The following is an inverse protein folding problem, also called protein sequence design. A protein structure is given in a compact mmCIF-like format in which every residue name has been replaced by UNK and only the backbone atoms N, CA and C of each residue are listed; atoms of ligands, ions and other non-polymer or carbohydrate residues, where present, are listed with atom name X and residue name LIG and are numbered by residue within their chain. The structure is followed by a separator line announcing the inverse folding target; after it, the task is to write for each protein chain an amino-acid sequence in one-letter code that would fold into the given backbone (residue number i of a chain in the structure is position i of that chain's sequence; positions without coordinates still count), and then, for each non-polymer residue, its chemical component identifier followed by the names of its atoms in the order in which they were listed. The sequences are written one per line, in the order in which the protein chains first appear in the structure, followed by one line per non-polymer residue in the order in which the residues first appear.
data_IF_647444918988
#
_entry.id   IF_647444918988
#
_cell.length_a   1.000
_cell.length_b   1.000
_cell.length_c   1.000
_cell.angle_alpha   90.00
_cell.angle_beta   90.00
_cell.angle_gamma   90.00
#
_symmetry.space_group_name_H-M   'P 1'
#
loop_
_entity.id
_entity.type
_entity.pdbx_description
1 polymer ?
#
# COMPACT_ATOMS: atom_id res chain seq x y z
N UNK A 1 40.48 -0.72 -13.58
CA UNK A 1 41.11 -0.18 -14.53
C UNK A 1 42.24 0.85 -13.45
N UNK A 2 43.44 -0.21 -13.42
CA UNK A 2 44.33 0.11 -12.41
C UNK A 2 45.38 1.36 -13.03
N UNK A 3 44.96 2.21 -12.26
CA UNK A 3 46.33 3.23 -12.71
C UNK A 3 47.53 2.86 -11.75
N UNK A 4 48.51 2.76 -13.05
CA UNK A 4 49.64 2.72 -12.92
C UNK A 4 50.69 3.75 -11.82
N UNK A 5 50.67 3.72 -10.66
CA UNK A 5 51.53 4.71 -9.91
C UNK A 5 53.17 4.54 -10.71
N UNK A 6 53.72 5.68 -11.16
CA UNK A 6 54.79 5.94 -11.45
C UNK A 6 56.13 6.13 -10.49
N UNK A 7 56.83 5.09 -10.46
CA UNK A 7 57.97 5.03 -9.36
C UNK A 7 58.83 6.29 -9.81
N UNK A 8 59.14 7.00 -9.04
CA UNK A 8 60.46 8.06 -9.57
C UNK A 8 62.04 7.24 -9.81
N UNK A 9 62.55 7.43 -10.42
CA UNK A 9 63.79 6.63 -10.84
C UNK A 9 65.11 6.59 -9.37
N UNK A 10 65.15 5.43 -9.06
CA UNK A 10 66.15 5.40 -8.23
C UNK A 10 67.58 5.59 -8.55
N UNK A 11 68.35 7.18 -7.93
CA UNK A 11 69.38 7.40 -7.88
C UNK A 11 70.36 6.88 -7.65
N UNK A 12 71.01 5.93 -8.53
CA UNK A 12 72.02 4.91 -8.05
C UNK A 12 73.01 5.70 -7.91
N UNK A 13 73.34 5.93 -6.28
CA UNK A 13 74.83 6.37 -6.06
C UNK A 13 76.08 5.47 -6.05
N UNK A 14 76.57 5.65 -7.16
CA UNK A 14 77.73 4.96 -7.42
C UNK A 14 78.65 4.49 -5.99
N UNK A 15 78.90 3.15 -5.74
CA UNK A 15 79.65 2.84 -4.52
C UNK A 15 81.28 3.49 -4.83
N UNK A 16 81.74 3.58 -4.34
CA UNK A 16 83.61 4.35 -4.65
C UNK A 16 83.75 3.16 -4.81
N UNK A 17 84.79 2.75 -5.51
CA UNK A 17 85.05 1.72 -5.76
C UNK A 17 86.59 1.42 -5.23
N UNK A 18 86.89 -0.05 -4.57
CA UNK A 18 87.75 -0.34 -3.70
C UNK A 18 89.23 0.04 -4.64
N UNK A 19 89.50 0.40 -5.66
CA UNK A 19 91.02 0.69 -6.56
C UNK A 19 91.08 2.58 -6.10
N UNK A 20 90.26 3.24 -5.60
CA UNK A 20 90.03 4.69 -5.07
C UNK A 20 90.92 4.69 -3.76
N UNK A 21 90.46 3.90 -3.09
CA UNK A 21 91.13 3.22 -1.66
C UNK A 21 92.99 2.79 -1.68
N UNK A 22 92.81 2.21 -2.78
CA UNK A 22 94.26 2.16 -3.28
C UNK A 22 95.13 2.99 -3.56
N UNK A 23 94.36 3.58 -4.48
CA UNK A 23 95.45 4.58 -5.27
C UNK A 23 95.43 6.18 -4.59
N UNK A 24 94.54 5.89 -3.38
CA UNK A 24 95.05 6.79 -2.04
C UNK A 24 95.81 6.63 -1.29
N UNK A 25 96.16 5.44 -1.03
CA UNK A 25 97.09 4.85 0.10
C UNK A 25 98.45 4.77 -1.12
N UNK A 26 98.40 4.41 -1.83
CA UNK A 26 99.52 4.71 -2.67
C UNK A 26 100.30 6.12 -2.82
N UNK A 27 99.06 7.28 -3.07
CA UNK A 27 99.87 8.34 -3.17
C UNK A 27 100.08 8.88 -1.31
N UNK A 28 99.15 8.81 -0.92
CA UNK A 28 99.65 9.11 0.84
C UNK A 28 101.18 8.45 1.33
N UNK A 29 101.53 6.84 0.33
CA UNK A 29 102.43 6.44 0.71
C UNK A 29 103.82 7.37 -0.24
N UNK A 30 103.62 7.60 -1.45
CA UNK A 30 104.42 8.05 -2.19
C UNK A 30 104.73 9.55 -2.06
N UNK A 31 103.57 10.21 -1.56
CA UNK A 31 103.49 11.85 -0.42
C UNK A 31 104.82 11.74 0.98
N UNK A 32 104.76 10.62 1.83
CA UNK A 32 105.23 10.46 3.00
C UNK A 32 106.88 10.20 2.25
N UNK A 33 107.19 9.04 1.30
CA UNK A 33 108.28 9.12 0.74
C UNK A 33 108.92 10.01 0.04
N UNK A 34 108.28 10.92 -0.37
CA UNK A 34 108.88 12.28 -0.95
C UNK A 34 109.38 13.08 0.47
N UNK A 35 108.20 13.24 0.90
CA UNK A 35 108.44 14.34 1.94
C UNK A 35 109.53 13.97 2.71
N UNK A 36 110.07 12.56 3.07
CA UNK A 36 111.04 12.04 3.76
C UNK A 36 112.41 12.33 2.94
N UNK A 37 112.45 11.71 1.48
CA UNK A 37 113.28 11.75 0.52
C UNK A 37 113.97 13.63 0.62
N UNK A 38 112.91 14.60 0.42
CA UNK A 38 113.00 15.67 0.81
C UNK A 38 113.93 16.17 1.85
N UNK A 39 113.02 15.89 3.19
CA UNK A 39 113.99 15.92 4.27
C UNK A 39 115.32 15.71 4.86
N UNK A 40 115.55 14.56 4.12
CA UNK A 40 117.11 13.65 4.09
C UNK A 40 118.00 14.30 3.41
N UNK A 41 117.70 15.17 2.19
CA UNK A 41 118.43 15.92 1.50
C UNK A 41 118.78 16.87 1.58
N UNK A 42 117.74 17.57 2.52
CA UNK A 42 117.83 18.99 3.21
C UNK A 42 119.18 18.36 4.32
N UNK A 43 118.62 17.77 5.07
CA UNK A 43 119.70 16.69 6.25
C UNK A 43 121.16 16.69 5.90
N UNK A 44 121.11 16.20 4.82
CA UNK A 44 122.76 15.87 4.18
C UNK A 44 123.42 17.23 3.82
N UNK A 45 122.98 18.06 3.20
CA UNK A 45 123.11 19.42 3.01
C UNK A 45 124.14 20.31 4.14
N UNK A 46 123.78 19.72 5.38
CA UNK A 46 124.33 20.79 6.34
C UNK A 46 125.81 20.18 6.81
N UNK A 47 126.75 21.59 6.55
CA UNK A 47 128.17 21.57 6.78
C UNK A 47 128.57 20.92 8.42
N UNK A 48 128.30 21.08 9.84
CA UNK A 48 128.84 20.69 10.49
C UNK A 48 128.14 19.38 11.30
N UNK A 49 128.66 18.33 11.44
CA UNK A 49 128.74 16.79 11.91
C UNK A 49 127.31 16.76 12.88
N UNK A 50 127.27 17.50 13.99
CA UNK A 50 126.37 17.38 15.10
C UNK A 50 125.12 18.12 14.66
N UNK A 51 125.13 18.76 13.61
CA UNK A 51 123.87 19.16 12.79
C UNK A 51 123.41 18.48 12.35
N UNK A 52 123.98 17.63 11.37
CA UNK A 52 122.91 16.97 10.65
C UNK A 52 122.90 15.72 11.26
N UNK A 53 122.97 14.93 12.50
CA UNK A 53 122.43 14.29 12.81
C UNK A 53 120.83 13.94 14.33
N UNK A 54 120.56 15.52 14.91
CA UNK A 54 119.51 16.26 14.85
C UNK A 54 118.40 16.68 14.15
N UNK A 55 118.60 17.13 12.84
CA UNK A 55 118.11 17.02 11.42
C UNK A 55 117.49 15.70 10.62
N UNK A 56 118.59 15.09 10.95
CA UNK A 56 118.07 13.62 10.35
C UNK A 56 117.21 13.08 11.60
N UNK A 57 117.06 12.89 13.04
CA UNK A 57 115.76 12.67 14.09
C UNK A 57 114.79 13.35 13.37
N UNK A 58 115.07 14.53 13.25
CA UNK A 58 113.95 15.71 13.27
C UNK A 58 113.29 15.41 11.59
N UNK A 59 113.72 14.87 10.66
CA UNK A 59 113.36 14.61 9.40
C UNK A 59 112.66 13.00 9.94
N UNK A 60 112.95 12.28 10.04
CA UNK A 60 112.50 10.86 10.59
C UNK A 60 110.94 11.13 11.28
N UNK A 61 111.20 12.09 12.63
CA UNK A 61 109.96 12.17 13.83
C UNK A 61 108.89 12.85 12.60
N UNK A 62 109.20 14.02 12.01
CA UNK A 62 108.54 14.72 10.56
C UNK A 62 108.03 13.45 9.84
N UNK A 63 108.55 12.74 8.92
CA UNK A 63 108.36 11.82 8.41
C UNK A 63 107.11 10.97 8.96
N UNK A 64 107.66 10.00 10.40
CA UNK A 64 106.39 9.67 11.06
C UNK A 64 105.26 10.43 11.25
N UNK A 65 105.37 11.50 11.63
CA UNK A 65 103.86 12.10 12.14
C UNK A 65 103.17 12.35 10.94
N UNK A 66 103.68 12.36 9.77
CA UNK A 66 103.25 12.82 8.40
C UNK A 66 101.91 11.67 8.30
N UNK A 67 103.39 10.09 8.25
CA UNK A 67 102.63 8.63 8.02
C UNK A 67 101.98 8.58 9.09
N UNK A 68 101.72 8.86 10.21
CA UNK A 68 101.03 8.82 10.99
C UNK A 68 99.29 9.26 11.03
N UNK A 69 99.74 10.39 10.19
CA UNK A 69 98.57 11.90 10.16
C UNK A 69 98.07 11.18 8.88
N UNK A 70 98.53 10.41 7.91
CA UNK A 70 97.54 9.98 6.74
C UNK A 70 97.12 8.25 7.13
N UNK A 71 97.60 7.86 7.95
CA UNK A 71 97.35 6.53 8.34
C UNK A 71 95.84 6.67 8.96
N UNK A 72 95.48 7.93 10.01
CA UNK A 72 94.38 7.96 10.34
C UNK A 72 93.25 8.14 9.78
N UNK A 73 93.44 9.28 8.82
CA UNK A 73 92.43 9.59 7.35
C UNK A 73 91.63 9.00 6.74
N UNK A 74 92.95 7.68 6.67
CA UNK A 74 92.74 6.65 5.97
C UNK A 74 91.75 5.29 6.71
N UNK A 75 92.01 5.87 8.22
CA UNK A 75 91.13 4.77 9.04
C UNK A 75 89.53 5.49 9.35
N UNK A 76 89.91 6.54 9.18
CA UNK A 76 88.50 7.26 9.02
C UNK A 76 87.86 6.93 7.92
N UNK A 77 88.31 7.05 6.75
CA UNK A 77 87.58 6.52 5.44
C UNK A 77 87.02 5.35 5.24
N UNK A 78 88.36 4.01 5.84
CA UNK A 78 87.49 2.89 5.96
C UNK A 78 86.38 2.64 6.96
N UNK A 79 86.42 3.04 8.42
CA UNK A 79 85.51 3.47 8.83
C UNK A 79 84.00 3.50 8.58
N UNK A 80 84.24 5.00 7.75
CA UNK A 80 83.03 5.66 7.33
C UNK A 80 82.31 4.47 5.86
N UNK A 81 83.25 3.97 5.81
CA UNK A 81 83.24 2.60 4.18
C UNK A 81 82.34 1.96 5.31
N UNK A 82 82.72 1.06 6.30
CA UNK A 82 82.20 0.28 6.96
C UNK A 82 80.25 0.54 7.71
N UNK A 83 80.16 1.91 8.08
CA UNK A 83 79.19 2.44 8.54
C UNK A 83 78.10 2.42 6.90
N UNK A 84 78.49 2.86 6.14
CA UNK A 84 77.68 3.56 4.68
C UNK A 84 77.41 1.63 4.41
N UNK A 85 78.33 1.08 4.25
CA UNK A 85 77.44 -0.73 4.10
C UNK A 85 76.84 -1.15 5.00
N UNK A 86 77.06 -0.52 6.68
CA UNK A 86 76.12 -1.44 7.60
C UNK A 86 74.67 -0.45 7.07
N UNK A 87 74.58 0.62 6.93
CA UNK A 87 73.34 1.56 7.02
C UNK A 87 72.48 0.75 5.39
N UNK A 88 73.17 0.80 4.35
CA UNK A 88 72.96 0.10 3.28
C UNK A 88 71.82 -1.48 3.57
N UNK A 89 72.95 -1.99 4.23
CA UNK A 89 72.39 -3.31 4.71
C UNK A 89 71.30 -3.50 5.61
N UNK A 90 71.20 -2.38 6.35
CA UNK A 90 69.76 -2.07 7.39
C UNK A 90 68.79 -1.62 6.29
N UNK A 91 69.00 -0.40 5.41
CA UNK A 91 68.09 -0.09 4.68
C UNK A 91 67.17 -1.49 3.77
N UNK A 92 68.31 -2.26 3.01
CA UNK A 92 67.79 -3.24 2.50
C UNK A 92 66.81 -4.29 3.45
N UNK A 93 67.16 -4.62 4.68
CA UNK A 93 66.52 -5.07 5.78
C UNK A 93 65.34 -4.71 5.81
N UNK A 94 65.01 -3.42 6.10
CA UNK A 94 63.80 -2.76 6.84
C UNK A 94 63.03 -2.79 4.96
N UNK A 95 63.54 -2.78 3.88
CA UNK A 95 62.95 -2.39 2.48
C UNK A 95 62.23 -4.02 2.90
N UNK A 96 62.75 -4.89 2.65
CA UNK A 96 62.43 -6.70 2.59
C UNK A 96 61.33 -6.86 3.59
N UNK A 97 61.54 -6.24 5.12
CA UNK A 97 60.45 -6.84 6.11
C UNK A 97 59.61 -5.87 5.65
N UNK A 98 59.63 -4.36 5.44
CA UNK A 98 58.36 -4.15 4.66
C UNK A 98 57.14 -4.47 4.03
N UNK A 99 58.41 -5.27 2.48
CA UNK A 99 57.39 -5.47 1.71
C UNK A 99 56.56 -6.58 2.17
N UNK A 100 57.25 -7.61 2.87
CA UNK A 100 56.79 -9.00 3.28
C UNK A 100 55.24 -8.31 4.49
N UNK A 101 55.89 -7.54 5.34
CA UNK A 101 54.71 -6.61 5.94
C UNK A 101 53.61 -6.67 5.35
N UNK A 102 53.31 -5.57 3.83
CA UNK A 102 52.83 -5.26 3.07
C UNK A 102 52.31 -5.86 2.38
N UNK A 103 52.64 -7.77 1.95
CA UNK A 103 52.21 -8.58 1.54
C UNK A 103 50.94 -9.52 2.85
N UNK A 104 51.77 -9.75 3.88
CA UNK A 104 50.90 -10.01 4.58
C UNK A 104 49.79 -9.53 4.97
N UNK A 105 49.95 -8.23 5.06
CA UNK A 105 48.66 -6.99 5.47
C UNK A 105 47.77 -7.48 4.36
N UNK A 106 47.81 -7.32 2.70
CA UNK A 106 47.49 -7.87 1.71
C UNK A 106 46.41 -9.19 1.74
N UNK A 107 47.53 -9.94 1.87
CA UNK A 107 46.89 -11.46 2.37
C UNK A 107 46.09 -11.61 3.56
N UNK A 108 46.30 -10.91 4.84
CA UNK A 108 44.94 -10.55 5.60
C UNK A 108 43.66 -10.15 5.54
N UNK A 109 43.82 -8.89 4.57
CA UNK A 109 42.54 -7.87 4.00
C UNK A 109 42.04 -8.80 2.92
N UNK A 110 42.67 -9.65 2.21
CA UNK A 110 41.93 -10.24 0.99
C UNK A 110 41.32 -11.36 1.79
N UNK A 111 41.33 -11.96 2.76
CA UNK A 111 40.93 -12.91 3.60
C UNK A 111 39.85 -12.94 4.49
N UNK A 112 40.21 -11.47 5.23
CA UNK A 112 38.92 -11.01 6.03
C UNK A 112 37.47 -11.00 4.75
N UNK A 113 37.81 -10.42 3.85
CA UNK A 113 36.97 -9.59 2.69
C UNK A 113 35.95 -11.01 2.04
N UNK A 114 37.38 -11.95 1.57
CA UNK A 114 36.29 -13.56 1.15
C UNK A 114 35.54 -13.95 2.66
N UNK A 115 35.80 -13.76 3.51
CA UNK A 115 35.40 -14.20 4.88
C UNK A 115 33.85 -13.21 5.19
N UNK A 116 34.40 -11.91 4.97
CA UNK A 116 32.85 -11.12 5.08
C UNK A 116 31.83 -11.60 3.63
N UNK A 117 32.71 -12.01 2.56
CA UNK A 117 31.80 -12.16 1.72
C UNK A 117 31.30 -13.37 1.46
N UNK A 118 31.90 -14.62 2.26
CA UNK A 118 30.88 -15.51 2.46
C UNK A 118 29.90 -15.90 3.89
N UNK A 119 30.30 -14.90 4.67
CA UNK A 119 29.16 -14.68 5.61
C UNK A 119 28.29 -14.03 4.94
N UNK A 120 28.22 -12.92 4.24
CA UNK A 120 27.25 -12.05 3.71
C UNK A 120 26.38 -13.18 2.63
N UNK A 121 27.07 -14.06 1.85
CA UNK A 121 26.17 -15.01 1.35
C UNK A 121 25.54 -16.09 2.04
N UNK A 122 26.34 -16.40 3.38
CA UNK A 122 25.43 -17.12 4.24
C UNK A 122 24.45 -17.00 4.52
N UNK A 123 24.04 -15.57 5.14
CA UNK A 123 23.29 -15.36 5.71
C UNK A 123 22.10 -14.38 4.71
N UNK A 124 22.45 -14.85 3.36
CA UNK A 124 21.43 -14.13 2.60
C UNK A 124 20.71 -16.01 2.22
N UNK A 125 21.47 -16.91 1.87
CA UNK A 125 21.07 -18.08 1.85
C UNK A 125 20.34 -18.75 3.26
N UNK A 126 20.89 -18.02 4.20
CA UNK A 126 19.78 -18.81 5.99
C UNK A 126 18.43 -17.48 5.62
N UNK A 127 18.09 -16.45 5.13
CA UNK A 127 17.35 -15.83 5.22
C UNK A 127 16.47 -16.48 4.09
N UNK A 128 16.63 -16.71 2.77
CA UNK A 128 16.05 -16.84 1.79
C UNK A 128 15.23 -18.36 1.89
N UNK A 129 15.87 -19.28 3.03
CA UNK A 129 15.51 -20.28 3.38
C UNK A 129 14.35 -20.50 4.27
N UNK A 130 14.75 -19.93 5.13
CA UNK A 130 13.73 -19.41 6.23
C UNK A 130 12.56 -19.30 5.28
N UNK A 131 12.85 -17.91 4.64
CA UNK A 131 11.18 -17.59 3.84
C UNK A 131 10.54 -18.55 2.91
N UNK A 132 11.51 -19.40 2.24
CA UNK A 132 11.06 -20.46 1.69
C UNK A 132 10.53 -21.54 2.75
N UNK A 133 10.64 -21.71 3.57
CA UNK A 133 10.30 -22.70 4.84
C UNK A 133 8.68 -21.84 5.55
N UNK A 134 8.63 -20.40 5.44
CA UNK A 134 7.44 -19.64 5.97
C UNK A 134 6.41 -20.40 4.84
N UNK A 135 6.71 -19.85 3.68
CA UNK A 135 5.23 -19.93 2.48
C UNK A 135 5.09 -21.46 2.43
N UNK A 136 6.10 -22.43 2.69
CA UNK A 136 5.80 -23.86 2.46
C UNK A 136 4.68 -24.16 3.16
N UNK A 137 5.31 -23.44 5.10
CA UNK A 137 3.98 -23.95 5.78
C UNK A 137 2.74 -23.31 5.57
N UNK A 138 2.97 -21.65 5.42
CA UNK A 138 1.36 -21.05 4.60
C UNK A 138 1.08 -22.03 3.83
N UNK A 139 1.60 -22.11 2.61
CA UNK A 139 0.81 -23.34 1.44
C UNK A 139 0.04 -24.41 2.73
N UNK A 140 0.91 -25.46 3.39
CA UNK A 140 0.47 -26.42 3.78
C UNK A 140 -0.94 -25.98 4.93
N UNK A 141 -0.50 -24.93 5.60
CA UNK A 141 -1.89 -24.65 6.23
C UNK A 141 -3.31 -24.45 5.47
N UNK A 142 -2.65 -23.43 4.31
CA UNK A 142 -4.17 -22.84 3.32
C UNK A 142 -4.66 -24.01 2.70
N UNK A 143 -3.88 -25.42 2.31
CA UNK A 143 -4.47 -26.10 1.70
C UNK A 143 -5.12 -26.98 2.87
N UNK A 144 -4.48 -27.13 4.05
CA UNK A 144 -5.69 -27.93 5.07
C UNK A 144 -6.68 -27.36 5.59
N UNK A 145 -6.77 -25.95 5.58
CA UNK A 145 -7.60 -25.47 5.63
C UNK A 145 -8.73 -25.51 4.74
N UNK A 146 -8.56 -25.40 3.46
CA UNK A 146 -9.43 -25.85 2.57
C UNK A 146 -9.88 -27.32 2.45
N UNK A 147 -9.15 -27.83 2.60
CA UNK A 147 -9.74 -29.42 2.66
C UNK A 147 -10.83 -29.69 3.82
N UNK A 148 -10.55 -29.17 4.96
CA UNK A 148 -11.78 -29.27 6.09
C UNK A 148 -12.48 -27.82 5.60
N UNK A 149 -12.53 -26.93 4.98
CA UNK A 149 -14.01 -26.44 4.17
C UNK A 149 -14.79 -27.85 3.52
N UNK A 150 -13.90 -28.38 3.07
CA UNK A 150 -14.19 -29.15 1.89
C UNK A 150 -14.96 -30.74 2.30
N UNK A 151 -15.17 -30.41 3.33
CA UNK A 151 -15.40 -31.63 4.23
C UNK A 151 -17.00 -32.15 4.43
N UNK A 152 -17.22 -33.52 4.36
CA UNK A 152 -18.96 -33.58 4.63
C UNK A 152 -19.38 -33.37 6.33
N UNK A 153 -18.56 -33.23 7.13
CA UNK A 153 -19.22 -33.36 8.31
C UNK A 153 -19.32 -30.98 8.30
N UNK A 154 -20.46 -30.54 9.21
CA UNK A 154 -20.31 -29.40 9.36
C UNK A 154 -19.54 -29.02 10.43
N UNK A 155 -19.54 -29.67 11.45
CA UNK A 155 -18.72 -29.32 12.52
C UNK A 155 -16.63 -29.21 11.96
N UNK A 156 -16.55 -30.32 10.93
CA UNK A 156 -15.07 -30.01 10.65
C UNK A 156 -14.79 -28.78 9.31
N UNK A 157 -15.75 -28.49 8.43
CA UNK A 157 -16.45 -27.51 7.76
C UNK A 157 -16.08 -26.06 8.77
N UNK A 158 -16.52 -25.66 10.06
CA UNK A 158 -16.49 -25.02 10.85
C UNK A 158 -14.69 -24.47 11.10
N UNK A 159 -14.40 -25.97 11.72
CA UNK A 159 -12.88 -25.69 11.71
C UNK A 159 -11.82 -25.44 11.14
N UNK A 160 -12.36 -25.74 9.28
CA UNK A 160 -11.84 -24.93 8.32
C UNK A 160 -11.93 -23.30 8.39
N UNK A 161 -13.02 -22.84 8.26
CA UNK A 161 -13.11 -21.81 8.16
C UNK A 161 -12.47 -20.90 9.46
N UNK A 162 -12.69 -21.44 10.86
CA UNK A 162 -12.01 -20.97 11.86
C UNK A 162 -10.09 -21.05 11.41
N UNK A 163 -9.95 -21.55 10.78
CA UNK A 163 -8.09 -21.95 10.19
C UNK A 163 -8.05 -21.28 9.22
N UNK A 164 -8.76 -20.69 8.25
CA UNK A 164 -8.88 -19.74 7.27
C UNK A 164 -8.83 -18.47 8.06
N UNK A 165 -9.81 -18.10 8.74
CA UNK A 165 -10.08 -16.80 9.77
C UNK A 165 -8.60 -16.31 10.35
N UNK A 166 -7.76 -17.31 11.21
CA UNK A 166 -7.01 -17.07 12.08
C UNK A 166 -5.30 -16.98 10.83
N UNK A 167 -5.44 -17.58 9.96
CA UNK A 167 -4.35 -18.14 8.43
C UNK A 167 -4.73 -16.44 8.12
N UNK A 168 -5.54 -15.54 7.61
CA UNK A 168 -5.74 -14.02 7.06
C UNK A 168 -5.05 -13.16 8.39
N UNK A 169 -5.54 -13.96 9.48
CA UNK A 169 -5.14 -12.91 10.84
C UNK A 169 -3.83 -12.66 10.90
N UNK A 170 -3.09 -13.83 10.97
CA UNK A 170 -1.87 -13.87 11.18
C UNK A 170 -0.90 -13.64 9.73
N UNK A 171 -1.76 -13.25 8.02
CA UNK A 171 -0.54 -13.53 6.95
C UNK A 171 -1.99 -12.25 6.34
N UNK A 172 -1.48 -11.02 6.67
CA UNK A 172 -2.35 -9.77 5.67
C UNK A 172 -2.39 -9.92 4.30
N UNK A 173 -1.15 -10.76 3.90
CA UNK A 173 -0.81 -11.21 2.48
C UNK A 173 -1.66 -11.98 1.66
N UNK A 174 -2.68 -12.87 2.89
CA UNK A 174 -3.26 -13.87 2.25
C UNK A 174 -4.89 -13.62 2.25
N UNK A 175 -4.87 -12.22 2.86
CA UNK A 175 -6.68 -11.70 3.25
C UNK A 175 -7.25 -12.03 1.63
N UNK A 176 -6.88 -11.86 0.64
CA UNK A 176 -7.91 -11.31 -0.31
C UNK A 176 -8.01 -13.06 -0.92
N UNK A 177 -6.86 -13.58 -0.86
CA UNK A 177 -7.35 -14.93 -1.34
C UNK A 177 -8.02 -15.92 -0.33
N UNK A 178 -7.77 -15.71 0.96
CA UNK A 178 -9.26 -16.20 2.13
C UNK A 178 -10.30 -15.35 1.63
N UNK A 179 -10.48 -14.10 1.52
CA UNK A 179 -12.04 -13.35 0.87
C UNK A 179 -12.97 -14.07 0.01
N UNK A 180 -11.74 -14.34 -0.98
CA UNK A 180 -12.40 -15.25 -2.06
C UNK A 180 -12.69 -16.58 -2.17
N UNK A 181 -12.24 -17.07 -1.08
CA UNK A 181 -12.53 -18.39 -0.64
C UNK A 181 -13.67 -18.59 -0.10
N UNK A 182 -14.13 -18.03 0.74
CA UNK A 182 -15.09 -17.60 1.55
C UNK A 182 -16.48 -16.96 0.79
N UNK A 183 -16.12 -16.12 0.24
CA UNK A 183 -16.99 -15.82 -1.02
C UNK A 183 -17.44 -16.95 -2.12
N UNK A 184 -16.68 -17.51 -2.81
CA UNK A 184 -16.90 -19.09 -3.34
C UNK A 184 -17.29 -19.49 -2.80
N UNK A 185 -17.02 -19.99 -1.50
CA UNK A 185 -18.06 -21.44 -0.56
C UNK A 185 -19.30 -20.70 -0.56
N UNK A 186 -19.80 -19.64 -0.22
CA UNK A 186 -21.10 -19.16 -0.43
C UNK A 186 -21.92 -18.57 -1.29
N UNK A 187 -21.44 -18.88 -2.56
CA UNK A 187 -21.82 -19.06 -3.98
C UNK A 187 -22.42 -20.06 -4.58
N UNK A 188 -21.61 -21.03 -3.56
CA UNK A 188 -21.99 -22.60 -3.59
C UNK A 188 -23.40 -22.76 -3.57
N UNK A 189 -24.38 -23.51 -4.41
CA UNK A 189 -25.43 -24.05 -3.58
C UNK A 189 -25.48 -24.84 -2.69
N UNK A 190 -26.10 -24.33 -1.18
CA UNK A 190 -26.38 -25.00 -0.29
C UNK A 190 -26.99 -26.39 -0.59
N UNK A 191 -26.38 -27.76 0.12
CA UNK A 191 -27.33 -28.94 -0.52
C UNK A 191 -28.56 -28.74 0.15
N UNK A 192 -29.74 -29.36 0.15
CA UNK A 192 -31.15 -29.33 0.32
C UNK A 192 -31.12 -29.23 1.38
N UNK A 193 -31.61 -28.10 2.19
CA UNK A 193 -32.65 -28.52 3.69
C UNK A 193 -31.50 -28.53 4.39
N UNK A 194 -30.59 -28.72 4.92
CA UNK A 194 -29.74 -29.12 5.48
C UNK A 194 -29.65 -28.35 6.83
N UNK A 195 -29.86 -27.99 8.40
CA UNK A 195 -29.70 -26.98 9.50
C UNK A 195 -28.17 -26.82 9.83
N UNK A 196 -27.84 -27.97 9.73
CA UNK A 196 -25.88 -28.01 9.88
C UNK A 196 -25.15 -26.73 9.03
N UNK A 197 -25.83 -27.13 7.71
CA UNK A 197 -25.26 -26.20 6.72
C UNK A 197 -25.57 -24.63 6.59
N UNK A 198 -26.58 -24.12 6.71
CA UNK A 198 -27.12 -23.12 7.65
C UNK A 198 -26.26 -22.44 8.51
N UNK A 199 -26.02 -23.36 9.38
CA UNK A 199 -24.87 -22.83 10.40
C UNK A 199 -23.53 -22.49 9.73
N UNK A 200 -22.95 -23.34 9.59
CA UNK A 200 -21.71 -22.87 8.39
C UNK A 200 -21.65 -21.86 7.84
N UNK A 201 -22.36 -21.64 6.82
CA UNK A 201 -22.87 -20.30 5.89
C UNK A 201 -22.81 -19.29 6.88
N UNK A 202 -23.79 -19.42 7.91
CA UNK A 202 -23.79 -18.13 9.00
C UNK A 202 -22.48 -17.69 9.74
N UNK A 203 -21.53 -18.95 9.98
CA UNK A 203 -20.33 -18.38 10.39
C UNK A 203 -19.57 -17.49 9.45
N UNK A 204 -19.44 -18.37 8.48
CA UNK A 204 -18.71 -17.60 7.33
C UNK A 204 -19.03 -16.50 6.63
N UNK A 205 -20.60 -16.03 6.74
CA UNK A 205 -20.86 -14.85 6.43
C UNK A 205 -20.63 -13.72 7.74
N UNK A 206 -20.00 -14.24 9.31
CA UNK A 206 -20.00 -13.61 10.36
C UNK A 206 -18.27 -13.17 10.39
N UNK A 207 -17.82 -14.03 9.75
CA UNK A 207 -16.43 -14.40 9.65
C UNK A 207 -15.88 -12.85 8.68
N UNK A 208 -16.40 -12.69 7.64
CA UNK A 208 -16.67 -11.75 6.54
C UNK A 208 -17.08 -10.66 6.98
N UNK A 209 -18.10 -10.18 7.94
CA UNK A 209 -18.86 -8.98 8.56
C UNK A 209 -17.68 -8.89 9.24
N UNK A 210 -16.97 -9.40 10.77
CA UNK A 210 -16.16 -9.49 11.20
C UNK A 210 -15.20 -8.19 10.80
N UNK A 211 -14.75 -8.49 10.05
CA UNK A 211 -13.36 -8.21 9.36
C UNK A 211 -13.68 -6.90 8.63
N UNK A 212 -14.91 -6.59 8.61
CA UNK A 212 -15.37 -5.17 7.57
C UNK A 212 -15.64 -4.16 8.31
N UNK A 213 -15.66 -4.52 10.09
CA UNK A 213 -16.53 -3.49 10.59
C UNK A 213 -14.76 -2.45 11.01
N UNK A 214 -14.57 -0.76 10.96
CA UNK A 214 -13.16 -0.35 10.91
C UNK A 214 -12.94 -0.29 12.25
N UNK A 215 -14.04 0.01 13.63
CA UNK A 215 -14.33 -0.13 15.00
C UNK A 215 -13.32 -1.08 15.54
N UNK A 216 -13.38 -2.02 15.24
CA UNK A 216 -12.47 -2.94 15.77
C UNK A 216 -10.54 -3.38 15.20
N UNK A 217 -9.93 -2.19 15.26
CA UNK A 217 -8.99 -2.09 14.78
C UNK A 217 -8.30 -3.33 14.58
N UNK A 218 -8.10 -4.42 15.61
CA UNK A 218 -7.48 -5.96 15.73
C UNK A 218 -7.82 -6.96 15.00
N UNK A 219 -9.53 -6.65 14.31
CA UNK A 219 -9.63 -7.76 13.20
C UNK A 219 -9.74 -6.99 12.27
N UNK A 220 -10.30 -5.33 12.25
CA UNK A 220 -10.05 -5.40 10.43
C UNK A 220 -9.10 -5.58 8.97
N UNK A 221 -9.80 -5.68 8.22
CA UNK A 221 -9.28 -5.91 7.22
C UNK A 221 -9.02 -5.12 6.06
N UNK A 222 -8.87 -4.33 5.79
CA UNK A 222 -8.46 -3.24 5.17
C UNK A 222 -8.78 -3.27 3.46
N UNK A 223 -9.38 -2.74 2.47
CA UNK A 223 -9.51 -2.86 1.19
C UNK A 223 -9.79 -4.76 0.52
N UNK A 224 -10.74 -5.03 1.96
CA UNK A 224 -11.17 -6.21 0.69
C UNK A 224 -12.75 -5.48 0.15
N UNK A 225 -12.97 -6.92 -1.30
CA UNK A 225 -13.88 -6.68 -1.67
C UNK A 225 -14.71 -7.82 -2.05
N UNK A 226 -15.48 -7.94 -2.02
CA UNK A 226 -17.03 -8.84 -1.63
C UNK A 226 -17.65 -9.45 -3.06
N UNK A 227 -17.07 -10.60 -3.67
CA UNK A 227 -18.16 -10.58 -4.65
C UNK A 227 -18.80 -12.17 -4.41
N UNK A 228 -20.48 -11.84 -3.46
CA UNK A 228 -21.05 -12.52 -3.38
C UNK A 228 -21.95 -12.90 -4.54
N UNK A 229 -22.24 -12.23 -5.71
CA UNK A 229 -23.07 -12.53 -6.85
C UNK A 229 -23.51 -14.39 -6.91
N UNK A 230 -25.30 -13.97 -6.67
CA UNK A 230 -26.12 -15.51 -6.70
C UNK A 230 -25.91 -16.24 -5.58
N UNK A 231 -24.91 -15.43 -4.30
CA UNK A 231 -25.01 -16.30 -3.05
C UNK A 231 -26.33 -16.28 -2.64
N UNK A 232 -26.45 -17.44 -1.57
CA UNK A 232 -27.36 -17.49 -0.39
C UNK A 232 -26.92 -17.39 0.93
N UNK A 233 -27.71 -16.38 1.09
CA UNK A 233 -26.94 -15.58 2.38
C UNK A 233 -28.69 -15.57 3.50
N UNK A 234 -27.87 -16.24 5.05
CA UNK A 234 -28.63 -16.20 6.16
C UNK A 234 -28.70 -15.10 7.01
N UNK A 235 -30.22 -14.12 7.39
CA UNK A 235 -29.61 -13.08 8.16
C UNK A 235 -28.22 -12.26 8.36
N UNK A 236 -28.11 -12.34 6.83
CA UNK A 236 -26.96 -11.48 7.04
C UNK A 236 -26.50 -10.20 7.52
N UNK A 237 -26.00 -9.97 7.61
CA UNK A 237 -25.49 -8.81 8.99
C UNK A 237 -24.48 -7.81 8.48
N UNK A 238 -24.41 -6.89 7.74
CA UNK A 238 -23.31 -6.04 7.82
C UNK A 238 -23.21 -4.56 8.29
N UNK A 239 -24.02 -4.46 9.88
CA UNK A 239 -24.46 -3.74 10.33
C UNK A 239 -23.15 -2.74 10.67
N UNK A 240 -22.53 -1.62 10.30
CA UNK A 240 -21.70 -0.92 10.80
C UNK A 240 -20.38 -1.11 9.83
N UNK A 241 -20.05 -1.96 8.88
CA UNK A 241 -19.54 -2.51 8.17
C UNK A 241 -18.78 -0.93 7.06
N UNK A 242 -17.53 -1.72 6.54
CA UNK A 242 -17.22 -0.56 5.80
C UNK A 242 -16.91 -1.22 4.35
N UNK A 243 -17.65 -1.28 3.48
CA UNK A 243 -17.51 -1.89 2.31
C UNK A 243 -16.55 -0.88 1.01
N UNK A 244 -15.33 -1.74 0.48
CA UNK A 244 -14.95 -0.50 -0.56
C UNK A 244 -15.28 -0.92 -1.88
N UNK A 245 -15.67 -1.89 -2.05
CA UNK A 245 -16.54 -2.82 -3.33
C UNK A 245 -17.11 -3.90 -3.05
N UNK A 246 -18.33 -4.37 -3.33
CA UNK A 246 -19.19 -4.90 -2.90
C UNK A 246 -20.64 -5.63 -4.16
N UNK A 247 -20.03 -6.68 -4.77
CA UNK A 247 -21.25 -7.08 -5.39
C UNK A 247 -22.26 -8.88 -4.92
N UNK A 248 -23.65 -8.30 -4.68
CA UNK A 248 -24.51 -9.05 -4.29
C UNK A 248 -25.77 -9.44 -5.55
N UNK A 249 -25.07 -9.19 -6.73
CA UNK A 249 -26.02 -8.72 -7.84
C UNK A 249 -26.56 -10.68 -7.92
N UNK A 250 -28.45 -10.59 -7.83
CA UNK A 250 -28.89 -12.02 -8.26
C UNK A 250 -28.64 -12.73 -6.75
N UNK A 251 -28.46 -12.29 -5.75
CA UNK A 251 -27.74 -13.03 -4.42
C UNK A 251 -28.88 -13.13 -3.60
N UNK A 252 -29.70 -14.22 -2.96
CA UNK A 252 -30.92 -14.66 -2.15
C UNK A 252 -30.59 -14.56 -0.82
N UNK A 253 -31.25 -13.80 -0.36
CA UNK A 253 -30.65 -13.33 1.29
C UNK A 253 -32.13 -13.45 1.94
N UNK A 254 -32.13 -14.72 2.57
CA UNK A 254 -33.36 -14.88 3.55
C UNK A 254 -33.26 -14.40 4.93
N UNK A 255 -34.76 -14.45 5.57
CA UNK A 255 -34.70 -13.86 7.04
C UNK A 255 -34.66 -12.47 6.47
N UNK A 256 -33.67 -11.85 7.78
CA UNK A 256 -33.55 -10.03 7.89
C UNK A 256 -32.05 -9.87 7.56
N UNK A 257 -31.73 -9.07 6.32
CA UNK A 257 -30.72 -8.44 5.74
C UNK A 257 -30.30 -6.57 6.53
N UNK A 258 -28.99 -6.73 7.24
CA UNK A 258 -28.79 -5.36 7.31
C UNK A 258 -27.51 -4.59 7.11
N UNK A 259 -27.73 -3.71 6.32
CA UNK A 259 -26.72 -2.34 6.38
C UNK A 259 -27.07 -1.86 6.92
N UNK A 260 -27.65 -1.64 8.29
CA UNK A 260 -27.70 -0.31 9.16
C UNK A 260 -26.20 0.02 9.82
N UNK A 261 -26.14 1.66 9.22
CA UNK A 261 -24.88 2.10 9.77
C UNK A 261 -23.86 1.88 8.67
N UNK A 262 -23.87 0.95 7.36
CA UNK A 262 -22.51 0.59 6.95
C UNK A 262 -22.33 1.89 6.58
N UNK A 263 -21.14 2.05 5.62
CA UNK A 263 -19.86 3.03 4.69
C UNK A 263 -19.98 2.57 3.46
N UNK A 264 -20.27 2.84 2.03
CA UNK A 264 -19.63 2.36 1.03
C UNK A 264 -18.70 3.04 0.38
N UNK A 265 -17.46 2.89 0.04
CA UNK A 265 -16.58 3.52 -0.46
C UNK A 265 -16.54 3.42 -1.92
N UNK A 266 -17.02 2.66 -2.49
CA UNK A 266 -16.73 2.13 -4.02
C UNK A 266 -18.23 1.76 -3.94
N UNK A 267 -18.77 0.98 -4.95
CA UNK A 267 -19.04 0.42 -5.49
C UNK A 267 -20.47 -0.73 -4.97
N UNK A 268 -21.84 -0.79 -4.45
CA UNK A 268 -22.58 -1.78 -4.05
C UNK A 268 -23.32 -1.82 -5.10
N UNK A 269 -23.22 -3.12 -5.58
CA UNK A 269 -23.99 -3.32 -6.59
C UNK A 269 -25.59 -4.96 -5.82
N UNK A 270 -26.56 -4.59 -6.08
CA UNK A 270 -27.59 -5.37 -5.44
C UNK A 270 -28.62 -6.18 -6.63
N UNK A 271 -28.25 -5.86 -7.91
CA UNK A 271 -29.36 -5.90 -9.09
C UNK A 271 -29.76 -6.72 -9.33
N UNK A 272 -30.84 -7.44 -9.10
CA UNK A 272 -31.51 -8.58 -9.43
C UNK A 272 -31.67 -9.49 -7.89
N UNK A 273 -31.37 -9.32 -6.76
CA UNK A 273 -31.32 -9.35 -5.32
C UNK A 273 -32.36 -9.54 -5.06
N UNK A 274 -32.41 -11.03 -4.13
CA UNK A 274 -33.92 -11.13 -3.70
C UNK A 274 -33.94 -11.17 -1.85
N UNK A 275 -34.97 -10.39 -1.37
CA UNK A 275 -34.57 -10.04 0.22
C UNK A 275 -36.02 -10.84 1.00
N UNK A 276 -35.90 -11.31 2.18
CA UNK A 276 -36.80 -10.80 2.56
C UNK A 276 -37.54 -9.92 3.75
N UNK A 277 -36.61 -9.49 4.29
CA UNK A 277 -36.61 -7.99 4.98
C UNK A 277 -35.21 -7.28 5.04
N UNK A 278 -35.37 -6.09 4.75
CA UNK A 278 -33.90 -5.59 4.56
C UNK A 278 -33.89 -4.14 5.01
N UNK A 279 -32.73 -3.65 5.87
CA UNK A 279 -32.51 -2.68 6.50
C UNK A 279 -30.98 -2.13 5.79
N UNK A 280 -31.42 -0.69 5.53
CA UNK A 280 -30.54 0.43 4.92
C UNK A 280 -30.12 1.73 5.85
N UNK A 281 -30.71 1.37 6.88
CA UNK A 281 -30.71 2.72 8.05
C UNK A 281 -29.69 3.27 8.44
N UNK A 282 -29.42 4.84 8.09
CA UNK A 282 -28.29 5.70 8.59
C UNK A 282 -27.00 4.88 7.04
N UNK A 283 -27.41 4.28 6.39
CA UNK A 283 -26.43 4.09 5.35
C UNK A 283 -25.66 5.16 5.10
N UNK A 284 -24.32 5.22 4.69
CA UNK A 284 -23.17 6.44 3.91
C UNK A 284 -22.79 5.76 2.67
N UNK A 285 -22.82 6.05 1.46
CA UNK A 285 -22.63 5.89 0.24
C UNK A 285 -21.96 6.48 -0.16
N UNK A 286 -20.47 6.40 -0.66
CA UNK A 286 -19.49 7.30 -1.18
C UNK A 286 -19.40 6.70 -2.95
N UNK A 287 -20.24 5.84 -3.33
CA UNK A 287 -20.13 5.06 -4.58
C UNK A 287 -21.43 5.39 -5.18
N UNK A 288 -21.58 4.11 -6.55
CA UNK A 288 -23.24 3.96 -7.06
C UNK A 288 -22.96 2.90 -6.32
N UNK A 289 -24.78 3.32 -5.64
CA UNK A 289 -25.53 2.02 -5.55
C UNK A 289 -26.12 1.18 -6.07
N UNK A 290 -26.77 0.39 -6.94
CA UNK A 290 -27.79 -0.42 -7.90
C UNK A 290 -28.56 -0.97 -7.07
N UNK A 291 -29.81 -1.03 -7.24
CA UNK A 291 -30.95 -1.67 -6.54
C UNK A 291 -31.41 -2.18 -7.93
N UNK A 292 -31.55 -2.45 -8.99
CA UNK A 292 -31.80 -2.49 -10.12
C UNK A 292 -32.92 -3.78 -10.60
N UNK A 293 -33.86 -3.89 -10.84
CA UNK A 293 -34.48 -5.63 -10.58
C UNK A 293 -34.21 -6.32 -9.33
N UNK A 294 -34.89 -5.89 -8.01
CA UNK A 294 -34.28 -6.40 -6.64
C UNK A 294 -36.06 -6.68 -6.08
N UNK A 295 -35.87 -7.75 -5.59
CA UNK A 295 -37.75 -7.90 -4.87
C UNK A 295 -37.27 -8.21 -3.88
N UNK A 296 -38.04 -7.79 -2.72
CA UNK A 296 -38.18 -7.41 -1.02
C UNK A 296 -39.66 -7.69 -0.90
N UNK A 297 -39.62 -9.40 -0.06
CA UNK A 297 -41.05 -9.46 0.01
C UNK A 297 -41.57 -9.09 1.45
N UNK A 298 -40.67 -8.88 2.31
CA UNK A 298 -41.03 -8.03 3.93
C UNK A 298 -40.49 -6.60 3.75
N UNK A 299 -40.49 -5.96 4.84
CA UNK A 299 -39.89 -4.86 5.22
C UNK A 299 -38.67 -4.44 4.34
N UNK A 300 -38.56 -3.11 3.96
CA UNK A 300 -37.59 -2.38 3.64
C UNK A 300 -37.70 -0.72 4.06
N UNK A 301 -36.01 -0.61 4.94
CA UNK A 301 -35.94 0.33 5.15
C UNK A 301 -35.22 0.84 5.09
N UNK A 302 -34.34 2.72 5.08
CA UNK A 302 -33.60 3.11 4.35
C UNK A 302 -33.47 4.52 5.11
N UNK A 303 -34.15 4.12 6.62
CA UNK A 303 -34.53 5.74 7.39
C UNK A 303 -32.96 6.44 7.46
N UNK A 304 -32.90 7.47 7.18
CA UNK A 304 -31.74 8.31 7.57
C UNK A 304 -30.58 7.93 6.89
N UNK A 305 -30.71 7.26 5.20
CA UNK A 305 -29.45 6.92 4.46
C UNK A 305 -29.34 7.57 3.99
N UNK A 306 -28.12 8.14 3.35
CA UNK A 306 -27.32 8.81 2.32
C UNK A 306 -26.85 8.56 1.52
N UNK A 307 -27.13 8.98 -0.30
CA UNK A 307 -27.02 8.25 -1.17
C UNK A 307 -26.49 9.63 -1.68
N UNK A 308 -24.75 9.34 -1.89
CA UNK A 308 -24.21 10.38 -2.35
C UNK A 308 -24.34 10.76 -4.01
N UNK A 309 -24.20 9.51 -4.27
CA UNK A 309 -23.98 9.66 -6.00
C UNK A 309 -25.50 8.95 -6.70
N UNK A 310 -25.91 8.94 -5.82
CA UNK A 310 -28.06 8.93 -6.07
C UNK A 310 -28.53 7.67 -5.88
N UNK A 311 -29.24 6.76 -6.54
CA UNK A 311 -29.62 5.41 -6.26
C UNK A 311 -30.34 4.97 -7.90
N UNK A 312 -29.91 3.75 -7.83
CA UNK A 312 -30.68 3.20 -9.49
C UNK A 312 -31.50 2.42 -8.48
N UNK A 313 -32.78 2.50 -8.84
CA UNK A 313 -33.72 1.11 -8.10
C UNK A 313 -35.06 1.16 -9.17
N UNK A 314 -34.64 1.25 -10.66
CA UNK A 314 -35.64 0.67 -11.89
C UNK A 314 -36.15 -1.07 -11.31
N UNK A 315 -37.03 -1.04 -11.68
CA UNK A 315 -38.05 -2.14 -11.91
C UNK A 315 -38.01 -2.92 -10.49
N UNK A 316 -37.48 -2.65 -9.72
CA UNK A 316 -37.72 -3.32 -8.58
C UNK A 316 -39.06 -3.37 -7.95
N UNK A 317 -39.03 -4.37 -7.00
CA UNK A 317 -40.44 -4.59 -6.55
C UNK A 317 -40.18 -4.68 -4.95
N UNK A 318 -41.65 -4.33 -4.50
CA UNK A 318 -41.56 -4.21 -2.86
C UNK A 318 -43.12 -4.42 -2.74
N UNK A 319 -43.04 -5.81 -1.85
CA UNK A 319 -44.45 -6.24 -1.56
C UNK A 319 -44.83 -5.97 0.15
N UNK A 320 -43.43 -5.29 0.69
CA UNK A 320 -44.26 -4.98 1.90
C UNK A 320 -43.76 -3.54 1.95
N UNK A 321 -44.14 -3.21 3.83
CA UNK A 321 -43.41 -1.49 3.81
C UNK A 321 -42.50 -1.04 3.48
N UNK A 322 -41.99 0.08 2.97
CA UNK A 322 -41.21 0.76 2.65
C UNK A 322 -41.07 2.07 3.08
N UNK A 323 -39.80 2.72 3.41
CA UNK A 323 -39.21 3.52 4.29
C UNK A 323 -38.06 3.64 3.78
N UNK A 324 -38.57 5.38 3.20
CA UNK A 324 -37.26 6.49 2.59
C UNK A 324 -37.27 7.53 3.49
N UNK A 325 -37.22 7.42 5.13
CA UNK A 325 -37.73 8.87 5.85
C UNK A 325 -36.40 9.48 5.71
N UNK A 326 -36.76 10.92 6.09
CA UNK A 326 -35.29 11.86 6.05
C UNK A 326 -33.95 11.17 5.26
N UNK A 327 -33.90 10.40 4.35
CA UNK A 327 -33.53 10.08 3.07
C UNK A 327 -32.50 10.94 2.39
N UNK A 328 -31.34 11.21 2.32
CA UNK A 328 -30.65 12.30 1.42
C UNK A 328 -29.97 12.05 -0.39
N UNK A 329 -30.86 11.88 -1.12
CA UNK A 329 -29.95 11.68 -2.42
C UNK A 329 -29.30 12.76 -3.19
N UNK A 330 -28.26 12.82 -3.18
CA UNK A 330 -27.07 13.99 -3.71
C UNK A 330 -26.88 13.82 -5.42
N UNK A 331 -27.53 12.78 -6.10
CA UNK A 331 -27.43 12.99 -7.16
C UNK A 331 -29.02 12.35 -7.98
N UNK A 332 -28.71 12.21 -9.71
CA UNK A 332 -29.89 11.94 -10.28
C UNK A 332 -30.74 10.08 -9.51
N UNK A 333 -31.82 10.04 -9.30
CA UNK A 333 -32.20 9.04 -8.61
C UNK A 333 -33.21 8.65 -9.61
N UNK A 334 -33.61 7.09 -9.81
CA UNK A 334 -34.45 6.48 -10.60
C UNK A 334 -35.54 5.65 -9.72
N UNK A 335 -36.64 5.37 -9.79
CA UNK A 335 -37.32 4.50 -9.19
C UNK A 335 -38.29 4.24 -10.20
N UNK A 336 -37.74 4.40 -11.69
CA UNK A 336 -38.47 3.92 -12.54
C UNK A 336 -39.24 2.48 -13.01
N UNK A 337 -40.66 2.19 -13.29
CA UNK A 337 -41.13 0.74 -13.71
C UNK A 337 -40.99 0.24 -12.01
N UNK A 338 -40.57 0.76 -10.76
CA UNK A 338 -40.73 0.28 -9.63
C UNK A 338 -42.12 0.08 -9.16
N UNK A 339 -42.51 -0.97 -8.54
CA UNK A 339 -43.88 -1.48 -7.62
C UNK A 339 -43.26 -1.39 -6.32
N UNK A 340 -44.38 -1.08 -5.62
CA UNK A 340 -44.28 -0.63 -4.08
C UNK A 340 -45.88 -1.29 -3.81
N UNK A 341 -46.13 -2.35 -3.51
CA UNK A 341 -47.72 -3.06 -3.01
C UNK A 341 -48.09 -2.61 -1.62
N UNK A 342 -47.25 -2.25 -1.01
CA UNK A 342 -47.69 -1.54 0.41
C UNK A 342 -47.62 -0.31 1.23
N UNK A 343 -48.08 0.48 1.83
CA UNK A 343 -47.61 1.70 2.49
C UNK A 343 -45.97 2.40 2.08
N UNK A 344 -46.09 3.26 1.75
CA UNK A 344 -44.29 3.74 1.70
C UNK A 344 -44.30 4.94 2.14
N UNK A 345 -43.21 5.22 2.09
CA UNK A 345 -42.92 6.84 2.80
C UNK A 345 -41.83 7.26 2.93
N UNK A 346 -41.64 8.91 2.21
CA UNK A 346 -40.17 9.43 1.63
C UNK A 346 -40.32 10.89 2.90
N UNK A 347 -41.17 10.60 3.93
CA UNK A 347 -41.59 11.92 4.50
C UNK A 347 -39.81 12.49 5.01
N UNK A 348 -40.30 13.82 4.85
CA UNK A 348 -38.81 14.72 5.12
C UNK A 348 -37.65 14.47 4.22
N UNK A 349 -37.44 13.55 3.17
CA UNK A 349 -36.60 12.81 2.46
C UNK A 349 -35.83 14.15 1.38
N UNK A 350 -34.93 14.23 0.98
CA UNK A 350 -34.13 15.06 0.05
C UNK A 350 -33.90 14.79 -0.81
N UNK A 351 -34.24 15.25 -2.01
CA UNK A 351 -33.44 14.71 -3.49
C UNK A 351 -32.87 16.15 -4.12
N UNK A 352 -31.48 16.26 -3.72
CA UNK A 352 -30.50 17.06 -4.19
C UNK A 352 -30.51 16.67 -5.66
N UNK A 353 -30.23 15.85 -6.21
CA UNK A 353 -30.49 15.31 -7.52
C UNK A 353 -31.76 15.38 -8.72
N UNK A 354 -31.95 15.19 -9.54
CA UNK A 354 -33.08 15.11 -10.59
C UNK A 354 -33.64 13.64 -9.87
N UNK A 355 -35.34 13.46 -9.68
CA UNK A 355 -35.96 12.36 -9.13
C UNK A 355 -36.78 12.05 -10.57
N UNK A 356 -36.60 10.43 -10.64
CA UNK A 356 -37.69 9.84 -12.04
C UNK A 356 -38.23 8.56 -10.99
N UNK A 357 -39.47 9.19 -11.21
CA UNK A 357 -40.71 8.11 -10.60
C UNK A 357 -41.58 7.39 -11.91
N UNK A 358 -40.82 7.08 -13.52
CA UNK A 358 -41.87 7.43 -14.48
C UNK A 358 -42.37 6.03 -14.35
N UNK A 359 -43.41 6.07 -14.82
CA UNK A 359 -44.04 4.09 -14.82
C UNK A 359 -43.64 3.70 -13.20
N UNK A 360 -43.74 4.14 -12.03
CA UNK A 360 -43.59 3.68 -10.80
C UNK A 360 -45.45 3.37 -10.60
N UNK A 361 -45.33 2.26 -9.91
CA UNK A 361 -46.54 1.80 -9.29
C UNK A 361 -46.40 2.03 -7.39
N UNK A 362 -47.65 3.25 -7.14
CA UNK A 362 -47.30 2.60 -5.85
C UNK A 362 -49.16 1.81 -5.71
N UNK A 363 -49.20 0.84 -4.87
CA UNK A 363 -50.51 0.00 -4.49
C UNK A 363 -51.00 0.77 -3.37
N UNK A 364 -50.17 0.78 -2.35
CA UNK A 364 -50.42 1.06 -1.49
C UNK A 364 -50.43 2.46 -1.40
N UNK A 365 -50.69 3.47 -0.22
CA UNK A 365 -50.56 4.82 0.04
C UNK A 365 -49.07 5.14 0.41
N UNK A 366 -49.25 6.30 -0.37
CA UNK A 366 -47.46 7.40 -0.34
C UNK A 366 -47.50 8.61 0.10
N UNK A 367 -46.72 8.76 0.96
CA UNK A 367 -46.31 10.03 0.87
C UNK A 367 -45.15 10.66 1.19
N UNK A 368 -45.03 12.25 0.51
CA UNK A 368 -44.54 13.22 0.53
C UNK A 368 -44.41 13.88 0.91
N UNK A 369 -44.96 13.90 2.42
CA UNK A 369 -45.01 14.79 3.55
C UNK A 369 -43.20 15.73 3.42
N UNK A 370 -42.98 17.06 3.50
CA UNK A 370 -42.60 17.84 4.14
C UNK A 370 -40.91 17.40 3.17
N UNK A 371 -41.28 16.84 2.08
CA UNK A 371 -40.04 16.79 0.79
C UNK A 371 -39.29 17.68 0.39
N UNK A 372 -38.48 17.40 0.29
CA UNK A 372 -37.20 18.69 -0.60
C UNK A 372 -37.03 18.00 -2.08
N UNK A 373 -37.70 18.61 -3.55
CA UNK A 373 -37.06 18.25 -4.78
C UNK A 373 -36.54 19.17 -4.88
N UNK A 374 -34.80 19.59 -5.19
CA UNK A 374 -33.89 20.46 -5.37
C UNK A 374 -33.89 20.63 -6.72
N UNK A 375 -33.76 19.67 -7.75
CA UNK A 375 -34.02 19.49 -8.92
C UNK A 375 -35.17 19.07 -9.60
N UNK A 376 -35.37 18.76 -11.10
CA UNK A 376 -36.58 18.06 -11.87
C UNK A 376 -36.96 16.83 -11.17
N UNK A 377 -38.44 16.72 -10.90
CA UNK A 377 -39.19 15.83 -10.46
C UNK A 377 -40.02 14.91 -10.92
N UNK A 378 -40.01 13.99 -11.47
CA UNK A 378 -40.93 13.02 -12.85
C UNK A 378 -41.16 12.29 -12.15
N UNK A 379 -42.88 12.37 -12.44
CA UNK A 379 -43.91 11.69 -11.88
C UNK A 379 -44.79 10.85 -13.35
N UNK A 380 -44.26 10.89 -14.31
CA UNK A 380 -44.88 10.69 -15.66
C UNK A 380 -45.31 8.70 -15.56
N UNK A 381 -46.34 9.00 -16.01
CA UNK A 381 -47.40 7.73 -16.06
C UNK A 381 -47.42 6.90 -14.76
N UNK A 382 -46.79 7.80 -13.45
CA UNK A 382 -47.28 6.86 -12.09
C UNK A 382 -48.46 6.46 -11.72
N UNK A 383 -48.55 5.96 -11.14
CA UNK A 383 -49.61 5.05 -10.57
C UNK A 383 -49.85 5.09 -9.00
N UNK A 384 -51.17 6.27 -8.56
CA UNK A 384 -51.01 6.23 -7.08
C UNK A 384 -52.41 5.19 -6.83
N UNK A 385 -52.08 4.12 -6.46
CA UNK A 385 -53.65 3.40 -6.05
C UNK A 385 -54.16 3.92 -5.08
N UNK A 386 -53.25 4.02 -3.92
CA UNK A 386 -54.34 4.39 -2.72
C UNK A 386 -53.84 5.93 -2.41
N UNK A 387 -54.40 6.48 -1.24
CA UNK A 387 -53.63 7.72 -0.89
C UNK A 387 -52.57 8.71 -1.23
N UNK A 388 -52.19 9.62 -1.80
CA UNK A 388 -50.74 10.39 -2.35
C UNK A 388 -50.72 11.71 -1.44
N UNK A 389 -49.91 11.64 -0.35
CA UNK A 389 -49.63 13.04 0.34
C UNK A 389 -48.34 13.43 -0.39
N UNK A 390 -48.14 14.85 -0.92
CA UNK A 390 -47.53 15.89 -0.71
C UNK A 390 -47.33 17.40 -0.21
N UNK A 391 -48.06 17.39 1.08
CA UNK A 391 -48.20 17.82 1.96
C UNK A 391 -46.79 18.95 2.26
N UNK A 392 -47.17 20.17 2.62
CA UNK A 392 -45.51 20.85 2.82
C UNK A 392 -44.38 20.51 1.58
N UNK A 393 -44.53 19.52 0.53
CA UNK A 393 -43.32 19.30 0.03
C UNK A 393 -43.26 20.60 -1.11
N UNK A 394 -41.91 20.88 -1.05
CA UNK A 394 -41.49 22.01 -2.28
C UNK A 394 -40.51 21.55 -3.21
N UNK A 395 -40.99 22.15 -4.33
CA UNK A 395 -40.26 21.80 -5.63
C UNK A 395 -39.61 22.91 -6.34
N UNK A 396 -38.42 22.95 -5.84
CA UNK A 396 -37.89 24.24 -6.43
C UNK A 396 -37.39 24.28 -7.56
N UNK A 397 -37.42 22.75 -8.82
CA UNK A 397 -37.49 23.16 -10.10
C UNK A 397 -38.48 22.33 -10.89
N UNK A 398 -38.73 21.72 -11.68
CA UNK A 398 -39.93 21.29 -12.86
C UNK A 398 -40.58 20.59 -11.95
N UNK A 399 -41.69 20.18 -11.49
CA UNK A 399 -42.62 18.73 -11.40
C UNK A 399 -43.76 18.50 -12.51
N UNK A 400 -43.23 17.13 -12.89
CA UNK A 400 -43.77 16.51 -13.82
C UNK A 400 -44.95 15.57 -13.75
N UNK A 401 -46.23 15.91 -13.39
CA UNK A 401 -47.05 14.73 -13.28
C UNK A 401 -48.14 14.54 -14.47
N UNK A 402 -47.33 14.72 -15.56
CA UNK A 402 -48.18 14.11 -16.93
C UNK A 402 -48.39 13.11 -17.12
N UNK A 403 -50.13 12.37 -17.23
CA UNK A 403 -50.74 10.85 -17.17
C UNK A 403 -50.44 10.01 -16.13
N UNK A 404 -50.02 10.92 -15.09
CA UNK A 404 -50.32 10.17 -13.78
C UNK A 404 -51.79 9.71 -13.30
N UNK A 405 -52.07 9.19 -12.32
CA UNK A 405 -53.49 8.48 -12.35
C UNK A 405 -53.36 8.35 -10.52
N UNK A 406 -54.33 8.83 -10.05
CA UNK A 406 -54.75 9.10 -8.49
C UNK A 406 -56.12 8.32 -8.57
N UNK A 407 -55.99 7.38 -7.60
CA UNK A 407 -56.57 6.12 -7.79
C UNK A 407 -57.61 6.39 -6.54
N UNK A 408 -57.12 7.19 -5.75
CA UNK A 408 -57.78 7.57 -4.19
C UNK A 408 -57.53 8.90 -4.09
N UNK A 409 -57.36 9.96 -3.18
CA UNK A 409 -57.41 11.57 -2.43
C UNK A 409 -55.89 11.76 -2.98
N UNK A 410 -55.63 12.61 -3.16
CA UNK A 410 -54.52 13.63 -3.55
C UNK A 410 -54.53 14.60 -2.94
N UNK A 411 -53.19 14.90 -2.12
CA UNK A 411 -53.49 16.35 -1.15
C UNK A 411 -51.63 16.76 -1.81
N UNK A 412 -52.17 18.50 -1.83
CA UNK A 412 -50.90 18.91 -2.16
C UNK A 412 -51.02 20.18 -0.82
N UNK A 413 -52.07 19.97 -0.04
CA UNK A 413 -51.92 21.12 0.71
C UNK A 413 -50.53 21.51 1.28
N UNK A 414 -50.44 22.80 1.39
CA UNK A 414 -49.26 23.96 1.82
C UNK A 414 -47.90 23.50 0.75
N UNK A 415 -48.10 22.65 -0.30
CA UNK A 415 -46.67 22.42 -1.29
C UNK A 415 -46.56 23.55 -1.88
N UNK A 416 -45.12 23.76 -1.83
CA UNK A 416 -44.60 25.19 -2.61
C UNK A 416 -43.94 24.60 -4.59
N UNK A 417 -44.28 25.87 -4.95
CA UNK A 417 -43.77 25.06 -6.51
C UNK A 417 -43.08 26.50 -6.78
N UNK A 418 -41.82 25.88 -7.38
CA UNK A 418 -41.43 28.18 -7.88
C UNK A 418 -41.66 27.50 -9.63
N UNK A 419 -42.12 26.57 -9.85
CA UNK A 419 -42.43 26.70 -11.56
C UNK A 419 -43.69 25.59 -11.28
N UNK A 420 -44.65 26.08 -12.67
CA UNK A 420 -45.84 25.65 -12.50
C UNK A 420 -45.84 24.19 -12.58
N UNK A 421 -46.49 23.39 -12.04
CA UNK A 421 -46.43 21.62 -12.24
C UNK A 421 -47.10 21.53 -13.29
N UNK A 422 -46.47 20.89 -14.03
CA UNK A 422 -46.99 19.96 -15.68
C UNK A 422 -48.26 18.44 -15.23
N UNK A 423 -49.45 19.15 -15.38
CA UNK A 423 -50.12 17.60 -15.45
C UNK A 423 -50.81 17.54 -16.22
N UNK A 424 -50.56 17.65 -17.56
CA UNK A 424 -50.89 17.43 -18.70
C UNK A 424 -51.77 15.52 -18.82
N UNK A 425 -53.17 15.72 -19.35
CA UNK A 425 -53.60 14.32 -19.29
C UNK A 425 -53.52 13.66 -17.84
N UNK A 426 -53.04 13.85 -16.61
CA UNK A 426 -52.78 13.52 -15.69
C UNK A 426 -54.25 13.25 -14.89
N UNK A 427 -55.42 11.90 -14.66
CA UNK A 427 -56.01 11.53 -13.96
C UNK A 427 -56.05 11.49 -12.75
N UNK A 428 -57.73 11.65 -11.80
CA UNK A 428 -57.70 11.44 -10.73
C UNK A 428 -59.13 10.92 -10.55
N UNK A 429 -59.71 9.71 -9.84
CA UNK A 429 -61.36 9.52 -9.20
C UNK A 429 -61.39 10.56 -8.90
N UNK A 430 -62.95 11.12 -8.97
CA UNK A 430 -63.84 12.12 -8.40
C UNK A 430 -63.66 11.62 -6.99
N UNK A 431 -63.22 12.53 -6.03
CA UNK A 431 -62.99 12.40 -4.33
C UNK A 431 -62.89 13.81 -3.54
N UNK A 432 -63.84 14.13 -2.86
CA UNK A 432 -63.92 15.51 -2.54
C UNK A 432 -62.71 16.02 -1.75
N UNK A 433 -62.09 14.78 -1.23
CA UNK A 433 -60.84 15.26 -0.82
C UNK A 433 -59.33 15.48 -1.00
N UNK A 434 -59.68 15.75 -2.52
CA UNK A 434 -58.02 16.48 -3.26
C UNK A 434 -58.18 17.68 -2.76
N UNK A 435 -56.58 18.08 -2.97
CA UNK A 435 -55.93 18.94 -2.30
C UNK A 435 -55.31 19.89 -3.55
N UNK A 436 -55.68 19.96 -4.92
CA UNK A 436 -54.73 20.46 -6.13
C UNK A 436 -53.85 21.24 -5.66
N UNK A 437 -52.39 21.76 -6.48
CA UNK A 437 -51.65 22.93 -6.65
C UNK A 437 -52.66 23.80 -6.76
N UNK A 438 -52.55 25.48 -6.96
CA UNK A 438 -52.47 26.25 -6.87
C UNK A 438 -52.53 26.48 -8.46
N UNK A 439 -53.58 26.79 -9.33
CA UNK A 439 -53.90 27.29 -10.85
C UNK A 439 -54.05 25.91 -11.09
N UNK A 440 -54.54 24.83 -11.03
CA UNK A 440 -54.74 23.61 -11.76
C UNK A 440 -55.80 23.63 -11.93
N UNK A 441 -56.30 23.17 -12.98
CA UNK A 441 -57.81 23.09 -13.85
C UNK A 441 -58.43 21.93 -13.50
N UNK A 442 -59.85 21.46 -12.96
CA UNK A 442 -59.51 20.00 -13.15
C UNK A 442 -60.93 20.36 -13.92
N UNK A 443 -60.99 19.27 -15.07
CA UNK A 443 -62.49 19.12 -15.56
C UNK A 443 -62.71 17.44 -15.57
N UNK A 444 -64.28 17.57 -15.32
CA UNK A 444 -64.97 16.04 -15.40
C UNK A 444 -65.12 15.76 -16.31
N UNK A 445 -64.36 14.37 -16.66
CA UNK A 445 -64.15 13.22 -17.71
C UNK A 445 -65.37 12.49 -18.00
N UNK A 446 -65.41 12.01 -17.03
CA UNK A 446 -67.18 10.99 -17.40
C UNK A 446 -67.58 10.88 -15.32
N UNK A 447 -68.13 9.96 -15.00
CA UNK A 447 -68.97 9.82 -13.60
C UNK A 447 -67.87 9.34 -13.03
N UNK A 448 -66.76 9.06 -12.86
CA UNK A 448 -65.88 8.37 -12.37
C UNK A 448 -64.32 9.12 -12.08
N UNK A 449 -63.83 10.02 -13.18
CA UNK A 449 -62.60 10.43 -13.69
C UNK A 449 -63.11 11.74 -13.67
N UNK A 450 -61.93 12.57 -13.14
CA UNK A 450 -61.45 13.71 -13.27
C UNK A 450 -60.35 14.08 -14.21
N UNK A 451 -60.12 14.87 -15.14
CA UNK A 451 -59.07 15.30 -15.91
C UNK A 451 -58.27 16.30 -15.66
N UNK A 452 -57.02 16.29 -15.26
CA UNK A 452 -56.30 17.84 -15.07
C UNK A 452 -55.65 18.61 -15.98
N UNK A 453 -55.70 19.57 -16.36
CA UNK A 453 -55.24 20.29 -17.25
C UNK A 453 -54.43 21.72 -16.72
N UNK A 454 -53.46 21.74 -17.64
CA UNK A 454 -52.90 22.77 -17.64
C UNK A 454 -53.84 24.52 -18.10
N UNK A 455 -53.47 25.51 -17.33
CA UNK A 455 -54.33 26.53 -17.53
C UNK A 455 -53.95 27.37 -19.01
#
# INVERSE_FOLDING_TARGET
MAVAADEPPERQLRVMPWWLVLVGLLLAAALGWLVLGLLLTEADRAVQPDTRATLRIDAIRTGLTVIAGTGGGLALLLAARRQWIAERAQRHQEAVAARDQAHRDRVQAHAESVAEAAQRQQDRQSTAAEHDAAERRLTELYTRAVELLGNDSAAVRLGGLHALERLGQDNPSQRTTIVAVLCAYLRMSPPDDEPRETEVRRTAQRVLTRHLREHDETAHWPGVVLDLGGAALVDFDAAGCTLVDATFTGAAFTGTTSFAGATTRGRLLLGAARFGDVVFDNVTTGGEIVLDDIRVHGLASFDGATFSDGLSCRRSHFAGLTSFRRVTFGQPTSFDATCFEDATTFQEAVFDGALSMEHTVFGGSVTFDSVRFANMALFRWTIFGEEALFDRARFTDAANFGRARFHRMASFRDAQFSRRPQVEQARAVVDPGHRWPAGTVVKRLDDEWLVLVDE
#
